data_IF_435186564774
#
_entry.id   IF_435186564774
#
_cell.length_a   1.000
_cell.length_b   1.000
_cell.length_c   1.000
_cell.angle_alpha   90.00
_cell.angle_beta   90.00
_cell.angle_gamma   90.00
#
_symmetry.space_group_name_H-M   'P 1'
#
loop_
_entity.id
_entity.type
_entity.pdbx_description
1 polymer ?
#
# COMPACT_ATOMS: atom_id res chain seq x y z
N UNK A 1 -1.59 -16.37 -15.38
CA UNK A 1 -2.82 -15.76 -15.74
C UNK A 1 -3.32 -15.48 -14.06
N UNK A 2 -4.12 -14.35 -13.99
CA UNK A 2 -4.54 -13.94 -12.88
C UNK A 2 -5.80 -13.83 -13.07
N UNK A 3 -6.80 -14.49 -12.14
CA UNK A 3 -8.48 -14.77 -12.32
C UNK A 3 -8.33 -12.87 -11.10
N UNK A 4 -9.91 -12.81 -12.11
CA UNK A 4 -10.94 -11.21 -11.48
C UNK A 4 -11.80 -12.22 -11.37
N UNK A 5 -12.25 -12.11 -10.02
CA UNK A 5 -13.24 -12.50 -9.29
C UNK A 5 -14.37 -10.98 -9.73
N UNK A 6 -15.55 -11.11 -10.33
CA UNK A 6 -16.40 -10.47 -10.64
C UNK A 6 -17.58 -10.33 -9.64
N UNK A 7 -17.85 -9.67 -8.71
CA UNK A 7 -19.38 -9.55 -8.00
C UNK A 7 -20.39 -8.84 -8.50
N UNK A 8 -21.52 -9.56 -7.99
CA UNK A 8 -22.91 -8.46 -8.45
C UNK A 8 -22.61 -7.39 -8.04
N UNK A 9 -23.57 -6.62 -8.74
CA UNK A 9 -23.39 -5.15 -8.48
C UNK A 9 -24.01 -4.61 -6.82
N UNK A 10 -24.82 -5.62 -6.36
CA UNK A 10 -25.13 -5.36 -4.85
C UNK A 10 -24.35 -5.50 -4.41
N UNK A 11 -23.44 -6.39 -4.34
CA UNK A 11 -22.10 -6.74 -3.31
C UNK A 11 -21.26 -5.33 -3.20
N UNK A 12 -21.39 -5.35 -4.61
CA UNK A 12 -20.29 -3.90 -4.92
C UNK A 12 -20.58 -2.66 -4.21
N UNK A 13 -21.88 -2.39 -4.02
CA UNK A 13 -22.73 -1.20 -3.10
C UNK A 13 -22.38 -1.41 -1.68
N UNK A 14 -22.37 -2.78 -0.98
CA UNK A 14 -22.18 -2.83 0.16
C UNK A 14 -20.55 -2.77 0.90
N UNK A 15 -20.06 -3.65 0.18
CA UNK A 15 -18.28 -3.20 -0.33
C UNK A 15 -17.76 -1.84 -0.20
N UNK A 16 -18.47 -1.01 -1.05
CA UNK A 16 -18.08 0.60 -1.02
C UNK A 16 -18.32 0.89 0.16
N UNK A 17 -19.17 0.76 0.82
CA UNK A 17 -20.27 1.42 2.29
C UNK A 17 -19.21 0.94 2.93
N UNK A 18 -18.87 -0.53 2.90
CA UNK A 18 -17.72 -0.76 3.96
C UNK A 18 -16.49 -0.46 4.23
N UNK A 19 -15.97 0.01 2.51
CA UNK A 19 -14.75 0.48 2.80
C UNK A 19 -14.54 2.11 3.16
N UNK A 20 -15.78 3.25 2.32
CA UNK A 20 -16.14 3.82 3.16
C UNK A 20 -15.84 4.47 4.92
N UNK A 21 -16.77 3.35 5.60
CA UNK A 21 -16.26 3.39 7.23
C UNK A 21 -15.35 3.30 7.73
N UNK A 22 -14.42 2.35 6.86
CA UNK A 22 -13.60 1.80 7.07
C UNK A 22 -11.76 3.07 7.00
N UNK A 23 -12.15 3.78 5.92
CA UNK A 23 -11.12 4.86 5.89
C UNK A 23 -11.18 5.81 6.54
N UNK A 24 -12.00 5.87 7.70
CA UNK A 24 -12.19 7.10 8.69
C UNK A 24 -11.38 6.82 9.99
N UNK A 25 -10.78 4.86 10.07
CA UNK A 25 -10.24 4.36 11.09
C UNK A 25 -9.02 4.41 10.84
N UNK A 26 -8.46 4.28 9.18
CA UNK A 26 -7.55 3.55 8.64
C UNK A 26 -6.40 4.27 8.51
N UNK A 27 -6.34 5.75 8.74
CA UNK A 27 -5.74 6.44 9.07
C UNK A 27 -4.83 6.53 10.32
N UNK A 28 -5.64 5.84 11.44
CA UNK A 28 -5.13 5.50 12.48
C UNK A 28 -4.21 4.67 12.72
N UNK A 29 -4.89 3.58 11.90
CA UNK A 29 -3.86 1.90 12.31
C UNK A 29 -3.31 1.92 11.28
N UNK A 30 -3.13 2.92 9.92
CA UNK A 30 -1.98 2.33 9.25
C UNK A 30 -0.83 3.56 9.40
N UNK A 31 0.32 3.08 9.25
CA UNK A 31 1.44 3.67 9.73
C UNK A 31 1.61 5.30 8.17
N UNK A 32 2.15 6.36 8.35
CA UNK A 32 2.02 6.98 7.63
C UNK A 32 3.28 6.61 6.46
N UNK A 33 3.79 5.84 6.40
CA UNK A 33 4.69 5.06 5.63
C UNK A 33 4.22 4.42 4.44
N UNK A 34 3.03 4.24 4.81
CA UNK A 34 2.31 3.29 3.75
C UNK A 34 1.37 3.99 3.22
N UNK A 35 2.01 3.83 1.62
CA UNK A 35 0.84 5.01 0.74
C UNK A 35 -0.06 4.57 -0.39
N UNK A 36 0.26 2.84 -0.56
CA UNK A 36 -0.34 2.35 -1.13
C UNK A 36 -2.22 2.20 -0.36
N UNK A 37 -2.91 2.39 -1.20
CA UNK A 37 -4.34 2.12 -1.18
C UNK A 37 -4.82 2.76 0.25
N UNK A 38 -4.57 3.94 0.84
CA UNK A 38 -4.67 4.76 1.46
C UNK A 38 -5.46 5.99 0.69
N UNK A 39 -6.91 6.68 1.38
CA UNK A 39 -7.66 8.06 0.57
C UNK A 39 -6.42 8.89 0.91
N UNK A 40 -6.35 10.03 0.29
CA UNK A 40 -5.27 10.84 -0.09
C UNK A 40 -3.77 10.87 -0.06
N UNK A 41 -3.37 9.77 0.01
CA UNK A 41 -1.78 9.62 -0.26
C UNK A 41 -1.54 8.82 -1.87
N UNK A 42 -0.31 9.53 -1.75
CA UNK A 42 -0.15 9.28 -3.24
C UNK A 42 1.25 8.42 -3.32
N UNK A 43 1.30 7.44 -4.66
CA UNK A 43 2.44 6.37 -4.53
C UNK A 43 3.55 7.24 -4.83
N UNK A 44 3.52 8.20 -5.25
CA UNK A 44 4.92 9.37 -5.14
C UNK A 44 5.50 9.91 -4.03
N UNK A 45 4.84 9.90 -2.97
CA UNK A 45 5.45 10.02 -1.75
C UNK A 45 6.17 9.22 -1.34
N UNK A 46 6.18 7.77 -1.59
CA UNK A 46 7.10 6.83 -1.22
C UNK A 46 8.33 6.72 -2.25
N UNK A 47 7.72 6.62 -3.52
CA UNK A 47 9.06 6.96 -4.19
C UNK A 47 9.82 8.25 -3.88
N UNK A 48 9.56 9.27 -3.51
CA UNK A 48 10.18 10.21 -2.88
C UNK A 48 10.68 10.17 -1.88
N UNK A 49 10.29 9.39 -0.64
CA UNK A 49 10.92 9.06 0.59
C UNK A 49 12.36 8.18 0.53
N UNK A 50 12.16 7.09 -0.44
CA UNK A 50 12.91 5.98 -0.95
C UNK A 50 14.17 6.78 -1.70
N UNK A 51 14.08 7.73 -2.71
CA UNK A 51 15.03 8.74 -3.39
C UNK A 51 15.77 9.37 -2.62
N UNK A 52 15.34 10.48 -1.16
CA UNK A 52 15.80 11.00 -0.32
C UNK A 52 16.83 9.82 0.47
N UNK A 53 16.29 8.67 0.96
CA UNK A 53 17.18 7.91 1.87
C UNK A 53 17.97 7.28 1.09
N UNK A 54 18.08 7.26 -0.34
CA UNK A 54 19.28 6.27 -0.98
C UNK A 54 20.40 7.83 -1.21
N UNK A 55 19.83 8.63 -1.40
CA UNK A 55 20.76 9.76 -1.93
C UNK A 55 21.64 10.06 -0.55
N UNK A 56 20.68 10.10 0.73
CA UNK A 56 21.63 10.71 2.11
C UNK A 56 22.36 9.71 2.84
N UNK A 57 21.93 7.71 2.19
CA UNK A 57 23.13 7.11 2.56
C UNK A 57 23.99 7.47 1.61
N UNK A 58 24.24 7.52 0.49
CA UNK A 58 25.10 8.03 -0.98
C UNK A 58 26.39 8.89 0.00
N UNK A 59 25.57 10.40 0.20
CA UNK A 59 26.15 11.50 0.67
C UNK A 59 26.80 11.22 2.11
N UNK A 60 25.90 10.27 3.04
CA UNK A 60 26.78 10.16 4.16
C UNK A 60 27.92 8.68 4.09
N UNK A 61 28.24 8.50 2.50
CA UNK A 61 29.48 7.01 2.33
C UNK A 61 28.61 6.20 3.29
N UNK A 62 27.65 5.56 3.55
CA UNK A 62 26.99 4.73 4.38
C UNK A 62 26.90 3.48 3.37
N UNK A 63 27.21 2.32 4.18
CA UNK A 63 26.75 1.36 3.15
C UNK A 63 25.32 0.87 3.67
N UNK A 64 24.42 0.43 2.53
CA UNK A 64 23.24 -0.11 2.85
C UNK A 64 22.05 -1.21 2.41
N UNK A 65 21.21 -1.67 2.67
CA UNK A 65 20.63 -3.08 1.99
C UNK A 65 19.59 -2.50 1.50
N UNK A 66 18.91 -2.35 0.71
CA UNK A 66 17.50 -2.65 0.09
C UNK A 66 16.52 -4.05 0.10
N UNK A 67 16.07 -4.04 0.79
CA UNK A 67 15.36 -5.39 0.91
C UNK A 67 13.66 -4.97 0.49
N UNK A 68 14.00 -5.62 -0.50
CA UNK A 68 12.54 -5.80 -1.29
C UNK A 68 11.51 -6.92 -1.63
N UNK A 69 10.61 -7.25 -0.54
CA UNK A 69 9.60 -8.39 -0.81
C UNK A 69 8.28 -8.12 -1.37
N UNK A 70 7.68 -9.08 -1.69
CA UNK A 70 6.73 -9.47 -2.73
C UNK A 70 5.94 -10.74 -2.46
N UNK A 71 4.70 -10.45 -2.32
CA UNK A 71 3.83 -11.52 -1.62
C UNK A 71 3.13 -12.34 -2.66
N UNK A 72 3.11 -13.59 -3.20
CA UNK A 72 2.76 -14.28 -4.42
C UNK A 72 1.24 -14.46 -3.89
N UNK A 73 0.78 -13.97 -4.80
CA UNK A 73 -0.86 -13.99 -4.68
C UNK A 73 -1.61 -13.65 -3.67
N UNK A 74 -0.99 -12.66 -2.96
CA UNK A 74 -1.52 -12.28 -1.88
C UNK A 74 -2.75 -12.34 -1.31
N UNK A 75 -3.26 -12.08 -2.00
CA UNK A 75 -5.68 -11.79 -2.11
C UNK A 75 -5.77 -13.39 -1.93
N UNK A 76 -5.15 -14.22 -2.54
CA UNK A 76 -5.57 -15.71 -2.36
C UNK A 76 -4.91 -16.74 -1.22
N UNK A 77 -4.01 -15.90 -0.67
CA UNK A 77 -3.50 -16.51 0.79
C UNK A 77 -4.18 -15.57 2.12
N UNK A 78 -4.72 -15.15 2.14
CA UNK A 78 -5.25 -14.79 2.85
C UNK A 78 -5.87 -15.99 3.63
N UNK A 79 -5.94 -16.12 4.62
CA UNK A 79 -6.69 -17.00 5.54
C UNK A 79 -7.68 -16.15 6.60
#
# INVERSE_FOLDING_TARGET
>A
YRPICLLNVSFKIFTKVATNRLNGVADHVVKPTQTAFMQGRNILDGVAVLHETVHELHHKKLNGVIFKIDFEKAYDKVK
#
